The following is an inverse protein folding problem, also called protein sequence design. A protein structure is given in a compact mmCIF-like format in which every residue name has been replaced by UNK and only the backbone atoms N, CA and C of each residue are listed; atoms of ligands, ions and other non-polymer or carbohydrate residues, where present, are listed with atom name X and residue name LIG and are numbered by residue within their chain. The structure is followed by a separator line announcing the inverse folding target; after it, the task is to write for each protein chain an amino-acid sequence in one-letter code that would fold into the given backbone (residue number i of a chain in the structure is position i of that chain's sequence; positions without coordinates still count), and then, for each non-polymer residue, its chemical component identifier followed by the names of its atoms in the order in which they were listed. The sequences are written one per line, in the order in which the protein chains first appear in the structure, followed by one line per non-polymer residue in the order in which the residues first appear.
data_IF_892642200036
#
_entry.id   IF_892642200036
#
_cell.length_a   1.000
_cell.length_b   1.000
_cell.length_c   1.000
_cell.angle_alpha   90.00
_cell.angle_beta   90.00
_cell.angle_gamma   90.00
#
_symmetry.space_group_name_H-M   'P 1'
#
loop_
_entity.id
_entity.type
_entity.pdbx_description
1 polymer ?
#
# COMPACT_ATOMS: atom_id res chain seq x y z
N UNK A 1 24.31 15.19 11.40
CA UNK A 1 23.84 14.88 9.83
C UNK A 1 23.18 16.07 8.90
N UNK A 2 22.26 16.54 9.49
CA UNK A 2 21.48 17.84 9.01
C UNK A 2 22.82 19.29 8.53
N UNK A 3 23.51 19.28 9.55
CA UNK A 3 24.77 20.29 9.05
C UNK A 3 25.70 19.69 7.71
N UNK A 4 26.20 18.45 8.08
CA UNK A 4 26.54 17.70 6.91
C UNK A 4 25.93 17.78 5.46
N UNK A 5 24.86 17.42 5.55
CA UNK A 5 23.70 17.23 4.43
C UNK A 5 23.75 19.10 3.63
N UNK A 6 23.54 20.03 4.25
CA UNK A 6 23.78 21.33 3.73
C UNK A 6 24.85 22.08 3.28
N UNK A 7 26.24 21.35 4.14
CA UNK A 7 27.42 21.55 3.33
C UNK A 7 27.56 20.93 2.31
N UNK A 8 26.66 19.97 2.22
CA UNK A 8 27.22 18.53 0.96
C UNK A 8 26.25 18.52 -0.42
N UNK A 9 25.31 19.95 -0.27
CA UNK A 9 24.50 19.91 -1.09
C UNK A 9 24.11 21.62 -0.81
N UNK A 10 25.23 22.00 -1.31
CA UNK A 10 25.39 23.62 -0.91
C UNK A 10 24.48 24.40 -2.47
N UNK A 11 24.32 23.95 -3.48
CA UNK A 11 23.86 25.28 -4.58
C UNK A 11 22.40 24.21 -4.67
N UNK A 12 21.37 24.94 -5.60
CA UNK A 12 20.11 24.43 -6.58
C UNK A 12 20.84 23.36 -7.73
N UNK A 13 19.44 22.31 -7.82
CA UNK A 13 20.10 21.39 -8.77
C UNK A 13 20.27 21.67 -10.35
N UNK A 14 21.49 22.06 -10.90
CA UNK A 14 21.94 21.61 -12.15
C UNK A 14 22.00 20.52 -13.04
N UNK A 15 21.69 20.44 -14.01
CA UNK A 15 21.98 18.95 -14.78
C UNK A 15 20.87 18.00 -14.40
N UNK A 16 21.95 16.58 -14.39
CA UNK A 16 20.98 15.63 -14.17
C UNK A 16 20.64 15.73 -12.66
N UNK A 17 19.09 14.95 -12.36
CA UNK A 17 18.51 15.13 -11.11
C UNK A 17 18.67 13.70 -10.87
N UNK A 18 19.96 12.68 -10.20
CA UNK A 18 20.28 11.64 -9.54
C UNK A 18 19.38 10.96 -9.00
N UNK A 19 18.71 9.67 -8.79
CA UNK A 19 18.37 9.45 -7.42
C UNK A 19 19.39 8.75 -6.48
N UNK A 20 20.68 8.48 -6.86
CA UNK A 20 21.02 7.56 -6.26
C UNK A 20 22.35 8.79 -4.86
N UNK A 21 22.07 8.55 -3.52
CA UNK A 21 22.89 9.23 -2.43
C UNK A 21 24.17 9.76 -3.09
N UNK A 22 25.19 8.71 -3.11
CA UNK A 22 26.33 8.88 -3.68
C UNK A 22 26.75 9.65 -4.71
N UNK A 23 25.82 9.62 -6.10
CA UNK A 23 26.09 10.46 -6.83
C UNK A 23 25.25 11.81 -6.43
N UNK A 24 24.14 12.37 -5.81
CA UNK A 24 24.22 13.27 -4.94
C UNK A 24 25.26 14.40 -4.31
N UNK A 25 25.79 13.54 -3.67
CA UNK A 25 26.71 13.87 -2.79
C UNK A 25 28.12 14.25 -3.66
N UNK A 26 28.21 13.41 -4.58
CA UNK A 26 29.54 13.98 -5.26
C UNK A 26 28.85 15.25 -6.86
N UNK A 27 27.75 15.78 -6.83
CA UNK A 27 27.19 16.59 -7.59
C UNK A 27 27.57 17.93 -6.30
N UNK A 28 27.22 17.96 -5.78
CA UNK A 28 26.84 18.56 -4.38
C UNK A 28 25.86 20.21 -4.94
N UNK A 29 24.79 19.50 -5.72
CA UNK A 29 23.65 19.93 -5.93
C UNK A 29 22.25 19.63 -5.91
N UNK A 30 20.89 19.92 -5.50
CA UNK A 30 19.81 19.54 -5.34
C UNK A 30 18.59 20.19 -5.00
N UNK A 31 18.24 19.80 -5.23
CA UNK A 31 16.39 20.24 -4.46
C UNK A 31 15.82 19.50 -3.39
N UNK A 32 14.41 19.37 -2.96
CA UNK A 32 14.22 18.62 -1.92
C UNK A 32 14.04 16.93 -1.83
N UNK A 33 14.06 16.89 -3.51
CA UNK A 33 14.05 15.53 -3.78
C UNK A 33 15.03 14.80 -3.23
N UNK A 34 16.41 15.25 -3.82
CA UNK A 34 17.56 15.01 -3.81
C UNK A 34 18.01 15.31 -2.32
N UNK A 35 18.07 15.99 -1.47
CA UNK A 35 17.87 16.35 0.06
C UNK A 35 17.24 15.62 0.65
N UNK A 36 16.25 15.28 0.68
CA UNK A 36 15.71 13.84 1.48
C UNK A 36 16.70 12.45 0.92
N UNK A 37 16.72 12.24 -0.25
CA UNK A 37 17.64 10.95 -0.30
C UNK A 37 18.65 10.85 0.12
N UNK A 38 19.79 12.02 -0.24
CA UNK A 38 20.83 12.09 0.67
C UNK A 38 20.26 11.85 2.13
N UNK A 39 19.88 12.98 2.80
CA UNK A 39 19.53 12.83 4.43
C UNK A 39 18.75 11.47 4.72
N UNK A 40 17.93 11.40 4.26
CA UNK A 40 17.72 9.45 4.88
C UNK A 40 18.87 8.44 4.43
N UNK A 41 19.93 8.65 3.70
CA UNK A 41 20.64 7.62 3.48
C UNK A 41 21.95 7.70 4.20
N UNK A 42 21.84 9.23 4.54
CA UNK A 42 22.98 9.36 6.10
C UNK A 42 22.52 9.34 7.39
N UNK A 43 21.06 9.08 7.25
CA UNK A 43 20.38 8.65 8.83
C UNK A 43 20.59 7.64 9.01
N UNK A 44 20.73 6.49 7.89
CA UNK A 44 20.65 4.82 8.31
C UNK A 44 22.04 4.78 8.01
N UNK A 45 22.76 5.43 7.11
CA UNK A 45 24.21 4.62 7.54
C UNK A 45 24.80 5.09 8.53
N UNK A 46 24.10 6.15 9.58
CA UNK A 46 24.32 6.25 11.09
C UNK A 46 23.78 5.42 11.96
N UNK A 47 22.75 4.18 11.58
CA UNK A 47 22.08 3.72 12.43
C UNK A 47 20.74 4.07 13.02
N UNK A 48 20.65 5.29 12.23
CA UNK A 48 18.89 5.69 12.76
C UNK A 48 17.97 5.51 11.76
N UNK A 49 16.94 5.37 12.50
CA UNK A 49 16.21 4.56 11.27
C UNK A 49 15.56 5.98 10.96
N UNK A 50 15.23 5.86 9.99
CA UNK A 50 14.53 7.08 8.66
C UNK A 50 14.00 6.85 7.62
N UNK A 51 12.85 7.75 7.23
CA UNK A 51 11.83 7.19 6.49
C UNK A 51 11.58 8.99 5.12
N UNK A 52 11.61 8.65 4.54
CA UNK A 52 11.20 10.06 3.63
C UNK A 52 9.20 10.27 4.09
N UNK A 53 9.43 11.50 4.83
CA UNK A 53 7.99 12.12 4.36
C UNK A 53 7.79 12.80 2.98
N UNK A 54 6.46 12.36 2.09
CA UNK A 54 5.97 12.90 0.99
C UNK A 54 4.93 13.59 0.77
N UNK A 55 4.85 14.67 0.34
CA UNK A 55 3.55 15.63 -0.01
C UNK A 55 3.88 15.96 -1.37
N UNK A 56 3.25 15.05 -2.07
CA UNK A 56 3.53 14.75 -3.81
C UNK A 56 2.61 15.76 -4.33
N UNK A 57 1.85 15.69 -3.96
CA UNK A 57 0.76 16.85 -4.80
C UNK A 57 0.90 18.27 -4.51
N UNK A 58 1.50 18.59 -4.10
CA UNK A 58 1.94 20.02 -3.66
C UNK A 58 3.83 20.08 -3.84
N UNK A 59 4.08 19.04 -4.48
CA UNK A 59 5.60 19.13 -5.07
C UNK A 59 6.26 19.30 -3.10
N UNK A 60 6.54 18.81 -2.66
CA UNK A 60 7.70 18.78 -1.25
C UNK A 60 7.69 17.36 -0.97
N UNK A 61 8.78 17.33 -0.24
CA UNK A 61 9.34 16.32 0.31
C UNK A 61 10.55 16.60 1.35
N UNK A 62 10.19 15.52 2.51
CA UNK A 62 11.77 15.81 3.67
C UNK A 62 11.79 14.26 4.26
N UNK A 63 12.12 14.12 5.36
CA UNK A 63 13.01 13.19 6.47
C UNK A 63 11.63 12.96 7.57
N UNK A 64 11.62 11.61 8.42
CA UNK A 64 11.12 11.55 9.21
C UNK A 64 12.97 10.26 10.06
N UNK A 65 12.80 11.10 11.38
CA UNK A 65 13.73 9.43 11.71
C UNK A 65 13.50 9.20 13.78
N UNK A 66 13.58 7.96 13.84
CA UNK A 66 12.99 7.15 14.84
C UNK A 66 13.75 7.75 16.36
N UNK A 67 13.05 8.65 16.99
CA UNK A 67 13.45 8.36 18.19
C UNK A 67 12.77 8.27 19.73
N UNK A 68 12.41 7.27 20.18
CA UNK A 68 10.80 6.98 20.95
C UNK A 68 9.82 7.58 20.04
N UNK A 69 9.71 7.36 19.32
CA UNK A 69 8.43 8.29 18.09
C UNK A 69 9.56 8.28 17.10
N UNK A 70 8.20 8.96 16.15
CA UNK A 70 8.96 9.69 14.75
C UNK A 70 8.54 10.91 14.72
N UNK A 71 9.92 11.66 14.42
CA UNK A 71 10.11 12.96 14.30
C UNK A 71 10.04 13.52 12.86
N UNK A 72 9.62 14.69 12.76
CA UNK A 72 9.69 15.77 11.58
C UNK A 72 11.45 15.74 11.29
N UNK A 73 11.93 16.07 10.14
CA UNK A 73 13.04 16.67 9.64
C UNK A 73 13.42 17.21 8.96
N UNK A 74 13.74 18.17 8.47
CA UNK A 74 14.07 18.83 6.94
C UNK A 74 14.89 19.32 6.57
N UNK A 75 15.23 19.56 5.73
CA UNK A 75 16.61 20.38 4.92
C UNK A 75 16.27 21.48 4.31
N UNK A 76 16.34 23.03 4.33
CA UNK A 76 15.93 23.63 3.37
C UNK A 76 17.26 23.77 2.20
N UNK A 77 17.07 24.37 1.02
CA UNK A 77 18.02 24.91 0.01
C UNK A 77 19.24 25.58 0.62
N UNK A 78 20.67 25.37 -0.41
CA UNK A 78 21.64 26.23 0.20
C UNK A 78 21.93 26.37 1.05
N UNK A 79 22.06 25.70 2.20
CA UNK A 79 22.42 25.99 3.28
C UNK A 79 21.92 26.51 3.95
N UNK A 80 20.71 26.78 3.50
CA UNK A 80 19.24 27.74 4.37
C UNK A 80 19.20 26.91 6.04
N UNK A 81 19.85 26.23 6.48
CA UNK A 81 18.88 25.41 7.66
C UNK A 81 18.36 24.23 7.33
N UNK A 82 16.86 24.35 8.38
CA UNK A 82 16.48 23.17 8.02
C UNK A 82 15.40 23.37 9.55
N UNK A 83 15.08 22.19 10.06
CA UNK A 83 14.47 22.07 11.50
C UNK A 83 14.29 20.48 11.78
N UNK A 84 13.55 20.41 12.85
CA UNK A 84 13.59 19.53 14.04
C UNK A 84 12.01 18.98 14.81
N UNK A 85 11.26 18.43 14.56
CA UNK A 85 10.33 18.24 14.90
C UNK A 85 9.42 19.30 15.21
N UNK A 86 9.19 20.04 13.90
CA UNK A 86 7.97 20.89 13.81
C UNK A 86 7.48 20.53 12.53
N UNK A 87 6.17 19.94 12.50
CA UNK A 87 5.45 19.69 11.59
C UNK A 87 4.75 20.90 11.31
N UNK A 88 4.30 22.09 11.77
CA UNK A 88 3.21 22.97 11.58
C UNK A 88 4.68 23.19 10.52
N UNK A 89 5.15 23.46 10.51
CA UNK A 89 6.17 24.67 9.51
C UNK A 89 5.73 24.71 8.14
N UNK A 90 5.24 23.35 7.46
CA UNK A 90 4.71 23.67 5.86
C UNK A 90 3.51 24.07 6.14
N UNK A 91 2.17 23.56 6.92
CA UNK A 91 0.98 24.03 6.51
C UNK A 91 0.86 25.05 7.44
N UNK A 92 1.34 25.33 8.32
CA UNK A 92 0.67 26.49 9.74
C UNK A 92 2.32 27.72 9.15
N UNK A 93 3.20 27.14 9.20
CA UNK A 93 4.70 28.20 9.08
C UNK A 93 4.58 28.72 7.57
N UNK A 94 4.64 28.01 6.67
CA UNK A 94 5.11 28.40 4.98
C UNK A 94 3.64 28.91 4.24
N UNK A 95 2.37 28.55 5.49
CA UNK A 95 1.46 28.67 4.36
C UNK A 95 0.83 27.36 3.30
N UNK A 96 1.04 26.46 3.56
CA UNK A 96 0.82 25.86 2.57
C UNK A 96 -0.37 24.83 2.13
N UNK A 97 -0.81 24.67 1.68
CA UNK A 97 -2.35 23.99 1.36
C UNK A 97 -1.88 22.58 0.86
N UNK A 98 -1.75 21.62 1.88
CA UNK A 98 -2.02 20.16 1.78
C UNK A 98 -2.76 19.33 1.17
N UNK A 99 -2.51 18.39 0.60
CA UNK A 99 -3.48 17.54 0.17
C UNK A 99 -3.60 15.98 1.13
N UNK A 100 -2.87 15.19 0.90
CA UNK A 100 -2.34 14.66 1.56
C UNK A 100 -0.51 14.06 1.92
N UNK A 101 -0.46 13.48 2.99
CA UNK A 101 1.46 12.85 3.18
C UNK A 101 1.36 11.73 3.49
N UNK A 102 2.29 11.02 2.91
CA UNK A 102 2.56 9.21 3.42
C UNK A 102 3.86 9.43 3.57
N UNK A 103 4.64 8.56 3.93
CA UNK A 103 6.13 8.36 4.67
C UNK A 103 5.87 7.01 3.65
N UNK A 104 7.26 6.80 3.39
CA UNK A 104 7.92 6.00 2.45
C UNK A 104 8.73 5.14 3.51
N UNK A 105 8.95 3.78 3.36
CA UNK A 105 9.49 2.95 4.34
C UNK A 105 10.63 2.01 3.19
N UNK A 106 11.51 1.65 3.73
CA UNK A 106 12.47 1.10 3.11
C UNK A 106 12.29 0.09 2.27
N UNK A 107 11.51 -0.72 2.30
CA UNK A 107 10.83 -1.76 1.57
C UNK A 107 9.72 -1.57 0.81
N UNK A 108 9.71 -0.12 0.22
CA UNK A 108 8.79 0.67 -0.56
C UNK A 108 7.53 0.43 -0.49
N UNK A 109 7.00 0.04 0.89
CA UNK A 109 5.55 0.70 1.42
C UNK A 109 5.20 1.90 1.63
N UNK A 110 4.42 2.29 1.84
CA UNK A 110 3.81 3.44 2.56
C UNK A 110 2.33 3.38 3.73
N UNK A 111 2.59 4.84 4.46
CA UNK A 111 1.29 4.72 5.26
C UNK A 111 1.81 6.28 5.24
N UNK A 112 -0.15 6.78 5.81
CA UNK A 112 -0.17 8.12 6.07
C UNK A 112 0.23 8.29 7.03
N UNK A 113 0.54 9.38 7.29
CA UNK A 113 1.33 10.35 8.17
C UNK A 113 0.11 11.79 8.35
N UNK A 114 -0.78 12.38 7.39
CA UNK A 114 -1.10 13.47 7.25
C UNK A 114 -1.45 13.77 8.32
N UNK A 115 -1.88 13.25 9.25
CA UNK A 115 -2.22 13.75 10.64
C UNK A 115 -1.87 14.17 11.76
N UNK A 116 -0.05 14.10 10.99
CA UNK A 116 1.26 15.02 12.19
C UNK A 116 1.22 16.12 11.49
N UNK A 117 1.18 16.35 9.96
CA UNK A 117 1.32 17.65 9.26
C UNK A 117 0.10 18.40 9.21
N UNK A 118 -1.13 18.40 9.27
CA UNK A 118 -2.47 18.77 8.80
C UNK A 118 -3.23 18.67 10.28
N UNK A 119 -3.71 19.40 11.21
CA UNK A 119 -4.72 19.42 11.84
C UNK A 119 -6.32 18.94 11.87
N UNK A 120 -7.15 18.10 12.99
CA UNK A 120 -8.26 17.79 12.78
C UNK A 120 -9.22 19.23 12.10
N UNK A 121 -9.07 20.38 12.44
CA UNK A 121 -9.58 20.93 11.69
C UNK A 121 -9.53 21.52 10.21
N UNK A 122 -8.34 21.35 9.73
CA UNK A 122 -7.97 21.42 8.34
C UNK A 122 -7.76 20.16 7.36
N UNK A 123 -8.50 18.61 7.92
CA UNK A 123 -8.44 17.77 7.22
C UNK A 123 -9.79 16.65 7.51
N UNK A 124 -9.86 16.16 6.66
CA UNK A 124 -11.17 15.02 6.32
C UNK A 124 -10.98 13.44 6.64
N UNK A 125 -11.60 12.72 7.00
CA UNK A 125 -11.43 11.81 6.70
C UNK A 125 -12.58 11.04 5.43
N UNK A 126 -12.02 10.16 4.59
CA UNK A 126 -12.40 9.34 3.23
C UNK A 126 -12.58 8.21 3.52
N UNK A 127 -12.97 7.25 3.84
CA UNK A 127 -13.45 5.96 4.17
C UNK A 127 -14.15 4.86 2.63
N UNK A 128 -13.11 4.00 2.46
CA UNK A 128 -13.68 3.20 1.12
C UNK A 128 -14.47 1.96 1.74
N UNK A 129 -15.78 1.01 1.62
CA UNK A 129 -16.37 0.05 1.85
C UNK A 129 -16.57 -0.62 0.37
N UNK A 130 -15.42 -1.62 0.17
CA UNK A 130 -15.69 -1.70 -1.38
C UNK A 130 -16.08 -3.79 -1.29
N UNK A 131 -17.47 -3.77 -1.93
CA UNK A 131 -17.80 -5.40 -1.61
C UNK A 131 -18.55 -6.17 -3.29
N UNK A 132 -18.29 -6.79 -3.51
CA UNK A 132 -18.56 -8.17 -4.58
C UNK A 132 -20.09 -7.52 -5.17
N UNK A 133 -20.20 -8.81 -6.00
CA UNK A 133 -21.91 -9.06 -6.06
C UNK A 133 -22.45 -9.69 -5.24
N UNK A 134 -22.05 -10.24 -4.48
CA UNK A 134 -22.46 -11.33 -3.21
C UNK A 134 -22.64 -10.49 -2.26
N UNK A 135 -22.18 -9.47 -1.51
CA UNK A 135 -22.08 -8.37 -0.82
C UNK A 135 -20.79 -8.74 0.13
N UNK A 136 -19.90 -9.57 -0.29
CA UNK A 136 -18.86 -9.90 0.33
C UNK A 136 -17.90 -8.64 0.49
N UNK A 137 -17.03 -8.40 1.60
CA UNK A 137 -15.72 -7.34 1.49
C UNK A 137 -14.97 -8.26 0.37
N UNK A 138 -14.41 -7.14 -0.57
CA UNK A 138 -13.42 -7.01 -1.47
C UNK A 138 -11.78 -6.89 -0.59
N UNK A 139 -10.69 -7.66 -0.91
CA UNK A 139 -9.71 -7.29 0.04
C UNK A 139 -9.23 -7.27 -1.15
N UNK A 140 -7.70 -6.20 -0.95
CA UNK A 140 -6.81 -5.75 -1.86
C UNK A 140 -7.16 -5.01 -3.22
N UNK A 141 -8.51 -4.40 -2.91
CA UNK A 141 -8.69 -3.65 -3.95
C UNK A 141 -7.88 -1.76 -3.52
N UNK A 142 -7.56 -1.69 -4.65
CA UNK A 142 -6.27 -0.20 -4.83
C UNK A 142 -7.14 0.62 -4.57
N UNK A 143 -7.06 1.92 -4.03
CA UNK A 143 -7.80 3.18 -4.00
C UNK A 143 -6.37 4.42 -4.23
N UNK A 144 -6.66 4.58 -5.33
CA UNK A 144 -5.29 5.96 -5.66
C UNK A 144 -5.99 7.07 -5.18
N UNK A 145 -5.29 7.93 -4.56
CA UNK A 145 -5.97 9.37 -4.67
C UNK A 145 -5.19 10.53 -5.20
N UNK A 146 -6.03 10.75 -6.39
CA UNK A 146 -5.16 12.02 -7.14
C UNK A 146 -5.84 13.45 -6.85
N UNK A 147 -5.04 14.60 -7.03
CA UNK A 147 -5.42 16.09 -6.80
C UNK A 147 -4.72 16.81 -7.59
N UNK A 148 -5.44 17.45 -8.40
CA UNK A 148 -4.83 18.86 -9.34
C UNK A 148 -3.25 19.26 -8.35
N UNK A 149 -2.31 18.90 -9.68
CA UNK A 149 -1.09 19.74 -8.65
C UNK A 149 0.02 19.73 -10.00
N UNK A 150 1.00 20.15 -9.55
CA UNK A 150 2.16 20.57 -10.70
C UNK A 150 2.74 19.36 -10.70
N UNK A 151 2.74 19.07 -12.00
CA UNK A 151 3.88 17.41 -12.81
C UNK A 151 4.78 18.01 -13.65
N UNK A 152 5.89 17.51 -13.25
CA UNK A 152 7.03 17.65 -13.72
C UNK A 152 6.85 16.57 -15.29
N UNK A 153 6.60 17.07 -16.21
CA UNK A 153 6.80 15.98 -17.59
C UNK A 153 8.13 16.31 -18.53
N UNK A 154 9.31 16.73 -17.98
CA UNK A 154 10.42 16.68 -18.61
C UNK A 154 11.33 15.49 -18.99
N UNK A 155 10.75 14.59 -18.26
CA UNK A 155 11.26 13.04 -18.77
C UNK A 155 10.27 12.49 -19.91
N UNK A 156 8.98 12.43 -19.44
CA UNK A 156 7.96 12.35 -20.47
C UNK A 156 8.16 13.16 -22.11
N UNK A 157 8.27 14.18 -21.87
CA UNK A 157 8.84 14.97 -22.72
C UNK A 157 10.38 14.89 -23.64
N UNK A 158 11.04 14.71 -23.05
CA UNK A 158 12.45 14.07 -23.27
C UNK A 158 12.05 12.50 -24.03
N UNK A 159 11.86 11.45 -23.47
CA UNK A 159 11.54 10.70 -23.98
C UNK A 159 10.49 10.10 -25.30
N UNK A 160 9.31 11.27 -24.98
CA UNK A 160 9.08 11.50 -26.78
C UNK A 160 9.52 12.24 -27.69
N UNK A 161 10.43 12.82 -27.33
CA UNK A 161 11.69 13.76 -28.26
C UNK A 161 12.82 12.40 -29.16
N UNK A 162 12.89 11.49 -28.27
CA UNK A 162 14.44 10.50 -28.51
C UNK A 162 13.28 9.75 -29.37
N UNK A 163 12.04 9.26 -29.06
CA UNK A 163 11.56 8.65 -30.20
C UNK A 163 11.33 8.88 -31.38
N UNK A 164 11.19 10.68 -31.60
CA UNK A 164 10.77 11.34 -32.73
C UNK A 164 11.97 11.47 -33.25
N UNK A 165 13.42 11.46 -32.69
CA UNK A 165 14.33 11.63 -33.11
C UNK A 165 14.96 10.18 -33.61
N UNK A 166 14.69 9.24 -33.41
CA UNK A 166 15.30 7.79 -33.57
C UNK A 166 14.40 7.36 -34.79
N UNK A 167 12.82 8.04 -35.13
CA UNK A 167 12.54 7.94 -36.34
C UNK A 167 12.77 8.79 -37.84
N UNK A 168 13.41 9.87 -36.48
CA UNK A 168 13.67 10.81 -38.08
C UNK A 168 15.04 10.25 -38.78
N UNK A 169 15.77 9.63 -37.56
CA UNK A 169 17.22 9.10 -38.26
C UNK A 169 17.51 8.13 -38.88
N UNK A 170 16.26 7.15 -38.78
CA UNK A 170 15.89 6.09 -39.39
C UNK A 170 15.37 6.39 -41.20
N UNK A 171 14.87 7.37 -41.10
CA UNK A 171 14.40 7.95 -42.49
C UNK A 171 15.42 7.97 -43.50
N UNK A 172 15.90 7.49 -44.87
CA UNK A 172 16.48 7.52 -45.60
C UNK A 172 16.71 8.93 -46.42
N UNK A 173 18.12 9.43 -47.01
CA UNK A 173 18.52 10.86 -47.35
C UNK A 173 16.95 11.23 -48.31
N UNK A 174 16.85 10.78 -49.25
CA UNK A 174 16.02 10.66 -50.18
C UNK A 174 14.45 11.24 -49.97
N UNK A 175 14.13 10.91 -48.65
CA UNK A 175 13.10 11.35 -47.93
C UNK A 175 12.88 12.34 -47.33
N UNK A 176 14.36 12.76 -46.59
CA UNK A 176 14.46 13.95 -45.57
C UNK A 176 14.81 15.22 -46.76
N UNK A 177 13.93 15.67 -47.33
CA UNK A 177 13.95 16.48 -48.42
C UNK A 177 13.96 17.73 -47.50
N UNK A 178 13.71 19.38 -48.15
CA UNK A 178 13.49 20.52 -47.81
C UNK A 178 12.15 20.80 -47.15
N UNK A 179 11.25 19.76 -47.75
CA UNK A 179 9.63 20.26 -47.05
C UNK A 179 9.75 19.54 -45.23
N UNK A 180 10.13 17.80 -45.57
CA UNK A 180 10.06 17.57 -44.53
C UNK A 180 11.10 18.11 -43.06
N UNK A 181 12.06 18.33 -44.14
CA UNK A 181 13.32 19.01 -42.77
C UNK A 181 12.59 20.46 -42.21
N UNK A 182 11.69 20.94 -42.81
CA UNK A 182 11.28 22.24 -42.05
C UNK A 182 10.06 21.66 -41.82
N UNK A 183 9.23 21.05 -41.79
CA UNK A 183 7.87 19.76 -40.77
C UNK A 183 8.93 19.75 -39.58
N UNK A 184 10.46 18.69 -39.60
CA UNK A 184 11.00 18.37 -38.59
C UNK A 184 11.10 19.48 -37.59
N UNK A 185 11.93 20.58 -37.83
CA UNK A 185 12.36 21.74 -37.33
C UNK A 185 12.04 22.68 -36.96
N UNK A 186 9.96 22.89 -37.27
CA UNK A 186 8.97 22.96 -36.83
C UNK A 186 8.42 22.26 -35.73
N UNK A 187 8.34 21.07 -35.80
CA UNK A 187 8.02 19.92 -35.05
C UNK A 187 8.82 20.55 -33.75
N UNK A 188 10.17 20.30 -34.07
CA UNK A 188 11.09 20.59 -32.83
C UNK A 188 10.75 21.92 -32.03
N UNK A 189 10.74 23.22 -32.89
CA UNK A 189 10.29 24.54 -32.05
C UNK A 189 9.22 24.68 -31.58
N UNK A 190 8.39 23.77 -31.69
CA UNK A 190 7.08 23.78 -31.39
C UNK A 190 7.39 22.65 -29.66
N UNK A 191 8.44 21.63 -29.76
CA UNK A 191 8.40 20.69 -28.70
C UNK A 191 9.20 21.58 -27.41
N UNK A 192 10.07 22.11 -28.13
CA UNK A 192 10.82 23.38 -26.98
C UNK A 192 9.80 24.08 -26.17
N UNK A 193 8.72 24.76 -26.88
CA UNK A 193 7.91 25.61 -26.40
C UNK A 193 7.01 24.92 -25.23
N UNK A 194 7.01 23.60 -25.14
CA UNK A 194 5.95 22.93 -24.40
C UNK A 194 6.65 23.07 -23.25
N UNK A 195 5.89 23.43 -22.22
CA UNK A 195 6.13 23.64 -20.77
C UNK A 195 6.86 22.49 -20.19
N UNK A 196 8.04 22.16 -19.13
CA UNK A 196 8.91 20.99 -18.30
C UNK A 196 7.65 20.49 -17.55
N UNK A 197 7.10 21.59 -16.91
CA UNK A 197 5.75 21.18 -16.01
C UNK A 197 4.35 21.91 -16.21
N UNK A 198 4.08 21.13 -16.13
CA UNK A 198 2.27 21.12 -16.30
C UNK A 198 1.43 21.46 -14.96
N UNK A 199 -0.23 21.61 -14.92
CA UNK A 199 -0.83 21.63 -14.16
C UNK A 199 -1.69 20.04 -14.49
N UNK A 200 -1.76 19.36 -13.82
CA UNK A 200 -2.70 18.00 -14.34
C UNK A 200 -2.70 17.17 -12.93
N UNK A 201 -3.51 15.97 -12.90
CA UNK A 201 -3.81 15.06 -11.77
C UNK A 201 -2.33 14.16 -11.55
N UNK A 202 -2.43 14.50 -10.41
CA UNK A 202 -1.09 13.92 -9.57
C UNK A 202 -1.53 13.42 -8.48
N UNK A 203 -0.63 11.87 -8.31
CA UNK A 203 -1.08 10.72 -7.24
C UNK A 203 -0.84 11.53 -6.17
N UNK A 204 -1.22 11.92 -5.38
CA UNK A 204 -0.87 11.88 -3.69
C UNK A 204 -0.93 11.18 -2.66
N UNK A 205 -1.65 9.95 -2.94
CA UNK A 205 -1.87 8.95 -1.93
C UNK A 205 -2.16 7.66 -1.98
N UNK A 206 -2.11 6.58 -1.97
CA UNK A 206 -2.77 5.45 -1.94
C UNK A 206 -2.95 3.96 -0.85
N UNK A 207 -3.97 3.40 -1.11
CA UNK A 207 -4.02 2.30 0.14
C UNK A 207 -4.79 1.88 -0.68
N UNK A 208 -5.16 -0.05 0.06
CA UNK A 208 -5.62 -1.25 -0.13
C UNK A 208 -6.56 -1.20 0.77
N UNK A 209 -7.86 -1.83 0.44
CA UNK A 209 -8.77 -2.74 1.04
C UNK A 209 -8.05 -3.40 1.71
N UNK A 210 -8.55 -3.79 3.49
CA UNK A 210 -8.64 -4.92 4.36
C UNK A 210 -9.41 -6.37 3.74
N UNK A 211 -8.82 -7.37 4.81
CA UNK A 211 -10.01 -8.29 4.75
C UNK A 211 -11.59 -7.61 4.88
N UNK A 212 -12.11 -6.88 5.53
CA UNK A 212 -13.40 -5.70 5.80
C UNK A 212 -14.12 -5.45 4.46
N UNK A 213 -12.84 -5.16 3.38
CA UNK A 213 -13.28 -4.44 2.35
C UNK A 213 -13.05 -2.93 2.59
N UNK A 214 -12.14 -2.41 3.63
CA UNK A 214 -12.27 -1.06 4.16
C UNK A 214 -11.04 -0.28 3.62
N UNK A 215 -11.29 0.55 3.67
CA UNK A 215 -9.56 1.28 3.69
C UNK A 215 -9.92 3.37 4.11
N UNK A 216 -9.26 3.69 4.28
CA UNK A 216 -9.32 4.94 4.86
C UNK A 216 -8.29 6.11 4.23
N UNK A 217 -8.51 7.45 3.98
CA UNK A 217 -7.41 8.23 4.06
C UNK A 217 -8.15 9.74 4.88
N UNK A 218 -6.68 10.24 5.55
CA UNK A 218 -6.81 11.36 5.73
C UNK A 218 -6.54 12.49 4.81
N UNK A 219 -7.36 13.62 4.28
CA UNK A 219 -7.01 14.65 3.27
C UNK A 219 -7.31 16.21 3.74
N UNK A 220 -6.58 16.73 3.69
CA UNK A 220 -6.72 18.24 3.17
C UNK A 220 -8.22 18.49 2.66
N UNK A 221 -8.62 19.53 3.31
CA UNK A 221 -10.35 20.11 3.34
C UNK A 221 -10.14 20.87 1.63
N UNK A 222 -9.21 21.45 1.26
CA UNK A 222 -9.30 22.40 0.11
C UNK A 222 -9.06 22.32 -1.19
N UNK A 223 -8.87 20.82 -1.39
CA UNK A 223 -8.92 20.25 -2.81
C UNK A 223 -9.82 19.34 -3.20
N UNK A 224 -10.02 19.64 -4.25
CA UNK A 224 -10.70 18.73 -5.36
C UNK A 224 -10.03 17.03 -5.43
N UNK A 225 -10.76 15.84 -5.31
CA UNK A 225 -9.73 15.17 -5.39
C UNK A 225 -10.37 14.21 -6.17
N UNK A 226 -9.93 12.82 -6.69
CA UNK A 226 -10.21 12.34 -7.86
C UNK A 226 -9.88 10.94 -7.19
N UNK A 227 -10.69 9.75 -6.68
CA UNK A 227 -10.56 8.34 -6.25
C UNK A 227 -10.06 7.37 -7.80
N UNK A 228 -9.45 6.54 -8.11
CA UNK A 228 -9.52 5.31 -8.97
C UNK A 228 -9.53 4.65 -8.31
N UNK A 229 -10.67 3.79 -7.88
CA UNK A 229 -10.62 2.55 -7.37
C UNK A 229 -10.51 1.34 -7.95
N UNK A 230 -9.34 0.56 -7.78
CA UNK A 230 -9.15 -0.99 -9.24
C UNK A 230 -9.21 -1.98 -7.95
N UNK A 231 -9.68 -3.21 -8.84
CA UNK A 231 -9.58 -4.57 -8.49
C UNK A 231 -8.93 -5.58 -9.56
N UNK A 232 -7.94 -6.38 -9.01
CA UNK A 232 -7.30 -7.21 -9.98
C UNK A 232 -6.01 -8.05 -9.56
N UNK A 233 -5.62 -8.92 -10.49
CA UNK A 233 -4.49 -9.98 -10.15
C UNK A 233 -3.41 -9.59 -10.10
N UNK A 234 -3.22 -8.44 -11.09
CA UNK A 234 -2.02 -7.80 -11.11
C UNK A 234 -2.19 -6.17 -11.94
N UNK A 235 -2.75 -5.58 -10.42
CA UNK A 235 -2.67 -3.26 -10.56
C UNK A 235 -1.75 -3.50 -11.46
N UNK A 236 -1.66 -2.87 -12.41
CA UNK A 236 -0.45 -1.85 -13.19
C UNK A 236 -0.43 -0.25 -13.10
N UNK A 237 -0.02 0.53 -13.75
CA UNK A 237 -0.28 1.79 -13.12
C UNK A 237 -1.87 2.33 -13.01
N UNK A 238 -1.90 3.36 -11.95
CA UNK A 238 -3.80 3.82 -12.11
C UNK A 238 -4.20 3.99 -13.00
N UNK A 239 -3.76 4.32 -14.39
CA UNK A 239 -4.42 5.26 -15.55
C UNK A 239 -4.35 3.60 -16.27
N UNK A 240 -4.04 2.60 -16.10
CA UNK A 240 -4.27 1.49 -16.70
C UNK A 240 -5.89 0.98 -15.85
N UNK A 241 -6.71 0.02 -16.45
CA UNK A 241 -7.73 -0.39 -16.57
C UNK A 241 -7.11 -2.12 -15.87
N UNK A 242 -8.19 -1.97 -14.40
CA UNK A 242 -7.99 -2.96 -14.01
C UNK A 242 -9.26 -4.19 -14.36
N UNK A 243 -9.57 -5.76 -13.95
CA UNK A 243 -10.70 -6.46 -14.01
C UNK A 243 -11.93 -5.88 -13.54
N UNK A 244 -11.88 -4.31 -12.28
CA UNK A 244 -13.00 -3.71 -11.62
C UNK A 244 -12.16 -2.47 -11.63
N UNK A 245 -13.28 -1.22 -11.77
CA UNK A 245 -12.61 0.32 -12.00
C UNK A 245 -13.92 0.65 -11.54
N UNK A 246 -13.39 1.64 -10.93
CA UNK A 246 -14.77 2.92 -9.97
C UNK A 246 -13.71 4.43 -10.07
N UNK A 247 -14.37 5.37 -10.56
CA UNK A 247 -13.84 6.45 -10.40
C UNK A 247 -15.45 7.19 -9.43
N UNK A 248 -14.54 8.23 -8.21
CA UNK A 248 -15.50 8.88 -7.36
C UNK A 248 -14.48 10.25 -7.47
N UNK A 249 -15.24 11.25 -7.35
CA UNK A 249 -14.92 12.76 -6.95
C UNK A 249 -15.05 13.09 -5.76
N UNK A 250 -14.42 13.82 -5.37
CA UNK A 250 -14.70 14.67 -3.90
C UNK A 250 -14.27 15.60 -3.47
N UNK A 251 -15.29 17.41 -3.32
CA UNK A 251 -14.70 18.16 -3.10
C UNK A 251 -15.26 18.73 -2.24
N UNK A 252 -15.97 17.88 -0.95
CA UNK A 252 -16.22 18.68 0.18
C UNK A 252 -15.39 18.69 1.17
N UNK A 253 -15.80 18.89 2.64
CA UNK A 253 -15.08 19.49 3.35
C UNK A 253 -15.40 18.70 4.64
N UNK A 254 -16.42 18.14 4.56
CA UNK A 254 -17.01 16.90 5.64
C UNK A 254 -16.16 15.49 5.31
N UNK A 255 -16.35 14.51 6.03
CA UNK A 255 -16.17 13.19 6.71
C UNK A 255 -16.79 12.38 5.61
N UNK A 256 -16.69 11.21 4.81
CA UNK A 256 -17.17 10.91 3.37
C UNK A 256 -16.78 9.29 3.30
N UNK A 257 -18.25 8.53 3.24
CA UNK A 257 -17.72 7.03 3.21
C UNK A 257 -18.35 6.64 2.30
N UNK A 258 -17.78 6.18 0.98
CA UNK A 258 -18.06 5.30 -0.10
C UNK A 258 -18.52 4.16 0.15
N UNK A 259 -19.26 3.80 -0.83
CA UNK A 259 -19.44 2.39 -0.51
C UNK A 259 -19.59 1.78 -2.46
N UNK A 260 -18.62 1.22 -2.71
CA UNK A 260 -18.48 0.58 -4.68
C UNK A 260 -18.90 -1.16 -4.23
N UNK A 261 -19.49 -1.21 -5.03
CA UNK A 261 -19.92 -2.50 -5.82
C UNK A 261 -19.24 -3.02 -6.88
N UNK A 262 -18.04 -3.90 -6.86
CA UNK A 262 -17.56 -4.65 -7.83
C UNK A 262 -18.78 -6.15 -8.78
N UNK A 263 -18.39 -5.94 -9.90
CA UNK A 263 -19.07 -7.09 -10.51
C UNK A 263 -17.97 -8.07 -10.10
N UNK A 264 -17.93 -8.75 -9.41
CA UNK A 264 -17.27 -10.15 -9.03
C UNK A 264 -18.14 -11.23 -8.55
N UNK A 265 -17.41 -12.36 -8.78
CA UNK A 265 -18.69 -13.73 -8.28
C UNK A 265 -17.54 -14.55 -8.33
N UNK A 266 -16.09 -14.34 -8.43
CA UNK A 266 -15.49 -15.52 -7.37
C UNK A 266 -15.19 -15.64 -6.34
N UNK A 267 -15.95 -15.32 -5.23
CA UNK A 267 -16.33 -15.23 -3.97
C UNK A 267 -17.08 -15.83 -3.18
N UNK A 268 -17.29 -16.98 -3.81
CA UNK A 268 -18.73 -17.86 -3.76
C UNK A 268 -18.65 -17.80 -1.56
N UNK A 269 -19.64 -17.68 -1.02
CA UNK A 269 -19.78 -18.01 0.47
C UNK A 269 -20.10 -19.61 0.54
N UNK A 270 -18.90 -19.70 1.08
CA UNK A 270 -19.19 -21.72 1.68
C UNK A 270 -20.03 -21.51 2.70
N UNK A 271 -20.97 -22.34 2.71
CA UNK A 271 -22.54 -22.47 3.15
C UNK A 271 -21.84 -23.16 4.71
N UNK A 272 -21.90 -22.83 6.14
CA UNK A 272 -21.83 -24.14 6.87
C UNK A 272 -23.14 -23.79 8.28
N UNK A 273 -23.12 -24.79 9.44
CA UNK A 273 -24.34 -25.10 9.97
C UNK A 273 -23.21 -25.11 11.50
N UNK A 274 -23.38 -23.63 12.27
CA UNK A 274 -23.35 -24.02 13.79
C UNK A 274 -23.48 -25.08 14.62
N UNK A 275 -23.16 -25.88 15.06
CA UNK A 275 -24.23 -27.33 15.93
C UNK A 275 -22.97 -26.89 17.27
N UNK A 276 -23.36 -27.10 18.59
CA UNK A 276 -22.71 -27.37 20.09
C UNK A 276 -21.92 -28.80 19.70
N UNK A 277 -20.47 -29.22 20.24
CA UNK A 277 -20.30 -30.28 19.72
C UNK A 277 -20.75 -31.04 21.07
N UNK A 278 -20.76 -32.78 20.97
CA UNK A 278 -21.01 -33.15 22.04
C UNK A 278 -19.89 -33.66 23.16
N UNK A 279 -20.36 -33.53 24.47
CA UNK A 279 -20.06 -33.30 25.46
C UNK A 279 -18.56 -34.81 25.58
N UNK A 280 -17.40 -34.72 25.94
CA UNK A 280 -17.20 -35.75 26.57
C UNK A 280 -15.64 -35.99 27.20
N UNK A 281 -14.94 -36.94 27.22
CA UNK A 281 -13.29 -36.96 27.79
C UNK A 281 -11.85 -36.70 27.35
N UNK A 282 -12.56 -36.05 25.88
CA UNK A 282 -11.24 -35.33 25.41
C UNK A 282 -11.58 -33.56 25.41
N UNK A 283 -10.73 -32.96 26.21
CA UNK A 283 -10.35 -31.76 26.23
C UNK A 283 -9.32 -31.26 24.96
N UNK A 284 -9.75 -30.05 24.34
CA UNK A 284 -9.02 -29.71 23.76
C UNK A 284 -9.21 -27.66 24.20
N UNK A 285 -7.80 -27.34 24.67
CA UNK A 285 -7.04 -26.37 24.64
C UNK A 285 -6.48 -25.09 23.81
N UNK A 286 -7.59 -24.35 22.84
CA UNK A 286 -6.68 -24.11 21.79
C UNK A 286 -6.57 -22.39 21.87
N UNK A 287 -5.35 -21.82 21.93
CA UNK A 287 -4.71 -20.62 21.75
C UNK A 287 -4.40 -20.15 20.37
N UNK A 288 -4.92 -18.97 20.01
CA UNK A 288 -4.15 -18.44 18.81
C UNK A 288 -3.87 -16.67 18.72
N UNK A 289 -3.45 -16.67 17.89
CA UNK A 289 -2.94 -14.92 17.48
C UNK A 289 -2.44 -14.51 16.43
N UNK A 290 -2.85 -13.28 15.93
CA UNK A 290 -2.34 -13.38 14.20
C UNK A 290 -1.93 -12.14 13.55
N UNK A 291 -1.09 -11.79 12.81
CA UNK A 291 -0.55 -10.67 12.18
C UNK A 291 -1.17 -10.42 10.80
N UNK A 292 -1.46 -9.75 10.25
CA UNK A 292 -2.18 -9.65 8.93
C UNK A 292 -1.28 -8.47 8.26
N UNK A 293 -0.47 -9.09 6.47
CA UNK A 293 -0.15 -7.65 6.02
C UNK A 293 -0.58 -7.99 4.28
N UNK A 294 -0.43 -7.02 3.56
CA UNK A 294 -0.43 -7.29 2.17
C UNK A 294 1.35 -7.55 1.49
N UNK A 295 1.06 -7.66 -0.04
CA UNK A 295 2.65 -7.66 -0.62
C UNK A 295 1.79 -6.61 -1.90
N UNK A 296 1.96 -5.39 -1.59
CA UNK A 296 1.50 -4.86 -3.16
C UNK A 296 2.24 -4.13 -3.33
N UNK A 297 2.27 -3.71 -5.44
CA UNK A 297 3.55 -2.77 -5.53
C UNK A 297 2.96 -1.35 -5.09
N UNK A 298 3.97 -0.96 -5.14
CA UNK A 298 4.29 0.57 -4.73
C UNK A 298 3.72 1.53 -6.27
N UNK A 299 3.06 2.33 -6.56
CA UNK A 299 2.22 2.88 -7.33
C UNK A 299 3.00 3.29 -8.59
N UNK A 300 4.44 4.21 -7.76
CA UNK A 300 5.59 5.10 -8.21
C UNK A 300 6.54 4.01 -9.03
N UNK A 301 7.07 3.45 -7.95
CA UNK A 301 8.36 2.03 -8.54
C UNK A 301 7.92 1.10 -8.94
N UNK A 302 6.58 0.35 -8.58
CA UNK A 302 5.96 -0.97 -9.36
C UNK A 302 7.20 -2.00 -8.35
N UNK A 303 7.78 -1.71 -7.13
CA UNK A 303 8.33 -2.91 -6.78
C UNK A 303 7.12 -2.79 -5.56
N UNK A 304 7.65 -4.19 -4.79
CA UNK A 304 6.72 -4.55 -3.52
C UNK A 304 6.94 -4.45 -2.35
N UNK A 305 5.97 -3.69 -1.79
CA UNK A 305 6.49 -3.49 -0.29
C UNK A 305 5.23 -4.29 0.63
N UNK A 306 5.41 -3.93 1.79
CA UNK A 306 4.72 -5.22 2.47
C UNK A 306 4.08 -3.59 3.78
N UNK A 307 2.39 -4.15 3.75
CA UNK A 307 1.62 -3.04 4.22
C UNK A 307 1.10 -3.82 5.24
N UNK A 308 1.03 -3.08 6.54
CA UNK A 308 0.16 -3.67 7.17
C UNK A 308 -0.83 -3.43 7.48
N UNK A 309 -1.90 -4.04 7.61
CA UNK A 309 -3.64 -4.11 7.56
C UNK A 309 -4.20 -5.21 8.30
N UNK A 310 -5.23 -4.81 9.05
CA UNK A 310 -6.09 -5.64 9.92
C UNK A 310 -6.82 -6.62 8.42
N UNK A 311 -6.65 -8.29 9.35
CA UNK A 311 -7.45 -9.06 8.85
C UNK A 311 -7.24 -10.35 10.23
N UNK A 312 -7.91 -11.31 10.07
CA UNK A 312 -8.07 -12.38 11.14
C UNK A 312 -8.10 -13.31 10.52
N UNK A 313 -8.70 -14.67 10.77
CA UNK A 313 -8.97 -16.12 10.74
C UNK A 313 -10.08 -16.71 10.85
N UNK A 314 -10.49 -17.29 9.70
CA UNK A 314 -11.83 -18.39 9.66
C UNK A 314 -10.86 -19.77 11.06
N UNK A 315 -11.73 -19.80 12.26
CA UNK A 315 -11.14 -20.48 12.74
C UNK A 315 -12.66 -21.80 13.23
N UNK A 316 -12.63 -22.75 12.88
CA UNK A 316 -13.58 -24.04 13.43
C UNK A 316 -12.98 -25.13 13.52
N UNK A 317 -13.57 -26.05 14.36
CA UNK A 317 -13.49 -27.92 14.28
C UNK A 317 -14.76 -28.35 13.58
N UNK A 318 -14.36 -29.86 13.16
CA UNK A 318 -15.23 -30.53 12.22
C UNK A 318 -15.32 -32.10 12.64
N UNK A 319 -15.76 -33.01 12.41
CA UNK A 319 -15.31 -34.08 12.19
C UNK A 319 -15.20 -34.72 11.11
N UNK A 320 -14.14 -35.63 10.97
CA UNK A 320 -13.87 -36.46 9.71
C UNK A 320 -14.96 -36.08 8.25
N UNK A 321 -16.19 -36.33 8.46
CA UNK A 321 -17.12 -36.38 7.64
C UNK A 321 -17.48 -35.24 7.40
N UNK A 322 -17.26 -34.10 7.94
CA UNK A 322 -17.47 -32.04 7.80
C UNK A 322 -16.67 -32.12 6.95
N UNK A 323 -15.29 -32.61 7.84
CA UNK A 323 -14.09 -32.22 6.92
C UNK A 323 -14.23 -32.62 5.52
N UNK A 324 -14.68 -33.93 5.22
CA UNK A 324 -14.67 -33.73 3.82
C UNK A 324 -15.58 -33.46 2.82
N UNK A 325 -16.36 -32.92 3.56
CA UNK A 325 -17.48 -31.85 2.84
C UNK A 325 -16.86 -30.48 2.51
N UNK A 326 -16.25 -29.65 3.91
CA UNK A 326 -15.51 -28.61 3.95
C UNK A 326 -14.33 -28.63 2.57
N UNK A 327 -13.86 -29.81 2.84
CA UNK A 327 -13.03 -29.84 1.59
C UNK A 327 -13.38 -29.92 -0.19
N UNK A 328 -14.25 -30.47 0.18
CA UNK A 328 -15.41 -30.57 -1.59
C UNK A 328 -16.05 -29.26 -1.81
N UNK A 329 -15.79 -28.26 -1.04
CA UNK A 329 -16.88 -27.08 -1.42
C UNK A 329 -17.91 -27.32 -1.01
N UNK A 330 -18.51 -28.39 -0.27
CA UNK A 330 -19.98 -28.70 -0.07
C UNK A 330 -20.71 -28.13 1.22
N UNK A 331 -22.17 -28.10 1.91
CA UNK A 331 -22.50 -27.50 2.76
C UNK A 331 -21.71 -28.24 4.29
N UNK A 332 -21.31 -28.19 5.30
CA UNK A 332 -20.62 -28.69 6.36
C UNK A 332 -21.55 -28.39 8.00
N UNK A 333 -21.05 -28.89 9.01
CA UNK A 333 -21.88 -28.86 9.70
C UNK A 333 -19.98 -28.76 10.83
N UNK A 334 -20.11 -27.39 11.71
CA UNK A 334 -19.45 -27.17 12.09
C UNK A 334 -19.51 -26.68 13.77
N UNK A 335 -18.63 -26.81 14.62
CA UNK A 335 -18.14 -26.19 16.01
C UNK A 335 -17.60 -24.65 15.73
N UNK A 336 -17.72 -23.86 17.10
CA UNK A 336 -17.01 -22.79 17.28
C UNK A 336 -16.48 -22.30 16.05
N UNK A 337 -17.22 -21.70 15.01
CA UNK A 337 -16.69 -20.83 14.06
C UNK A 337 -16.29 -19.44 14.46
N UNK A 338 -15.57 -19.17 14.68
CA UNK A 338 -14.65 -17.87 15.25
C UNK A 338 -14.14 -17.03 13.90
N UNK A 339 -14.35 -15.80 13.29
CA UNK A 339 -13.95 -14.97 12.33
C UNK A 339 -12.99 -14.26 13.63
N UNK A 340 -12.44 -14.18 13.43
CA UNK A 340 -11.16 -12.93 14.72
C UNK A 340 -9.59 -12.98 14.38
N UNK A 341 -8.50 -12.00 15.12
CA UNK A 341 -7.56 -11.96 15.71
C UNK A 341 -7.05 -13.05 16.26
N UNK A 342 -7.67 -13.06 17.05
CA UNK A 342 -6.78 -13.62 18.88
C UNK A 342 -8.24 -14.85 19.01
N UNK A 343 -7.64 -15.55 19.89
CA UNK A 343 -8.69 -16.79 20.46
C UNK A 343 -8.18 -17.12 21.82
N UNK A 344 -8.71 -17.71 22.86
CA UNK A 344 -8.44 -18.51 23.77
C UNK A 344 -9.70 -19.38 24.28
N UNK A 345 -10.02 -20.61 23.89
CA UNK A 345 -10.92 -21.87 24.75
C UNK A 345 -10.97 -23.17 24.74
N UNK A 346 -11.21 -23.57 25.54
CA UNK A 346 -11.67 -25.06 25.72
C UNK A 346 -12.61 -25.72 25.62
N UNK A 347 -12.42 -27.18 24.90
CA UNK A 347 -14.31 -27.63 24.31
C UNK A 347 -13.58 -29.20 24.55
N UNK A 348 -14.89 -29.92 24.92
CA UNK A 348 -15.07 -31.39 25.54
C UNK A 348 -15.68 -31.84 24.56
N UNK A 349 -14.99 -32.85 24.20
CA UNK A 349 -15.35 -33.76 22.59
C UNK A 349 -15.61 -35.45 22.62
N UNK A 350 -15.85 -36.05 22.75
CA UNK A 350 -16.34 -37.36 22.52
C UNK A 350 -14.85 -37.85 21.43
N UNK A 351 -14.55 -39.45 22.04
CA UNK A 351 -13.63 -40.10 21.08
C UNK A 351 -14.05 -40.31 19.83
N UNK A 352 -13.55 -39.16 18.68
CA UNK A 352 -13.38 -39.14 17.69
C UNK A 352 -12.50 -38.60 16.42
N UNK A 353 -11.94 -38.73 15.39
CA UNK A 353 -11.08 -37.62 14.94
C UNK A 353 -11.76 -36.80 14.28
N UNK A 354 -10.74 -35.39 15.25
CA UNK A 354 -11.31 -33.88 14.81
C UNK A 354 -10.25 -33.62 14.45
N UNK A 355 -10.76 -32.66 13.57
CA UNK A 355 -10.13 -31.57 12.58
C UNK A 355 -10.48 -30.07 12.95
N UNK A 356 -9.06 -29.41 13.39
CA UNK A 356 -8.66 -27.69 14.06
C UNK A 356 -8.54 -26.98 12.79
N UNK A 357 -9.54 -26.24 12.51
CA UNK A 357 -9.57 -25.48 10.64
C UNK A 357 -8.99 -24.24 11.13
N UNK A 358 -7.99 -24.14 10.34
CA UNK A 358 -7.65 -22.39 10.76
C UNK A 358 -7.53 -21.98 8.98
N UNK A 359 -8.23 -21.21 8.80
CA UNK A 359 -8.57 -20.92 6.96
C UNK A 359 -8.40 -18.81 6.98
N UNK A 360 -7.37 -19.02 6.18
CA UNK A 360 -7.55 -17.29 5.57
C UNK A 360 -8.22 -17.62 4.06
N UNK A 361 -9.37 -16.78 4.44
CA UNK A 361 -10.69 -16.82 3.18
C UNK A 361 -10.01 -15.09 2.54
N UNK A 362 -8.82 -14.55 3.17
CA UNK A 362 -8.72 -13.71 2.45
C UNK A 362 -7.64 -13.96 0.87
N UNK A 363 -8.18 -12.69 -0.51
CA UNK A 363 -7.45 -13.03 -1.48
C UNK A 363 -5.92 -12.60 -1.82
N UNK A 364 -5.39 -11.31 -1.00
CA UNK A 364 -4.80 -10.76 -0.82
C UNK A 364 -4.05 -10.13 0.86
N UNK A 365 -4.70 -10.46 1.29
CA UNK A 365 -4.06 -10.52 2.69
C UNK A 365 -3.29 -11.69 3.17
N UNK A 366 -2.39 -12.01 3.95
CA UNK A 366 -1.22 -12.61 4.20
C UNK A 366 -1.60 -12.70 5.83
N UNK A 367 -1.63 -13.80 6.45
CA UNK A 367 -1.96 -13.68 7.86
C UNK A 367 -0.64 -15.14 7.61
N UNK A 368 0.10 -13.89 9.34
CA UNK A 368 0.95 -14.99 9.95
C UNK A 368 0.09 -15.27 11.46
N UNK A 369 0.12 -16.54 11.27
CA UNK A 369 -0.86 -17.56 12.48
C UNK A 369 0.34 -18.11 13.74
N UNK A 370 0.12 -17.86 14.82
CA UNK A 370 0.54 -18.26 16.13
C UNK A 370 -0.08 -18.57 17.02
N UNK A 371 -0.14 -20.04 17.36
CA UNK A 371 -0.85 -21.07 17.62
C UNK A 371 -0.40 -21.69 18.83
N UNK A 372 -1.03 -22.19 19.81
CA UNK A 372 -0.89 -23.07 20.61
C UNK A 372 -2.36 -24.30 20.81
N UNK A 373 -2.02 -25.51 21.03
CA UNK A 373 -3.07 -26.24 21.01
C UNK A 373 -2.93 -27.70 22.13
N UNK A 374 -3.12 -27.61 23.24
CA UNK A 374 -3.40 -28.49 24.32
C UNK A 374 -4.03 -29.77 24.25
N UNK A 375 -4.04 -31.03 23.89
CA UNK A 375 -5.16 -32.11 24.57
C UNK A 375 -4.79 -32.54 25.51
N UNK A 376 -5.90 -32.98 25.99
CA UNK A 376 -6.14 -33.84 27.08
C UNK A 376 -7.46 -34.77 27.00
N UNK A 377 -7.10 -36.72 27.85
CA UNK A 377 -7.85 -37.26 27.25
C UNK A 377 -7.76 -38.00 29.01
N UNK A 378 -9.12 -38.41 29.50
CA UNK A 378 -9.12 -39.25 30.32
C UNK A 378 -8.88 -40.84 29.49
N UNK A 379 -7.85 -41.43 29.64
CA UNK A 379 -7.91 -42.48 29.28
C UNK A 379 -6.71 -44.12 30.19
N UNK A 380 -7.16 -44.84 30.20
CA UNK A 380 -6.30 -45.84 30.81
C UNK A 380 -5.50 -46.74 29.87
N UNK A 381 -5.48 -45.79 28.79
CA UNK A 381 -4.44 -46.35 27.26
C UNK A 381 -3.71 -45.30 26.91
N UNK A 382 -2.15 -45.37 26.71
CA UNK A 382 -1.34 -44.50 26.41
C UNK A 382 -0.90 -44.15 24.66
N UNK A 383 -2.22 -43.26 24.42
CA UNK A 383 -2.39 -43.03 22.37
C UNK A 383 -2.62 -41.71 22.44
N UNK A 384 -1.80 -40.76 23.13
CA UNK A 384 -2.22 -39.42 21.93
C UNK A 384 -1.12 -39.39 20.64
N UNK A 385 -1.52 -39.27 19.47
CA UNK A 385 -1.03 -39.56 18.37
C UNK A 385 -0.69 -38.18 17.97
N UNK A 386 0.11 -37.34 18.27
CA UNK A 386 -0.30 -36.34 17.21
C UNK A 386 0.69 -36.62 15.55
N UNK A 387 -0.34 -37.07 14.84
CA UNK A 387 0.25 -37.07 12.97
C UNK A 387 0.80 -35.72 12.85
N UNK A 388 1.88 -35.52 12.20
CA UNK A 388 2.67 -34.21 11.90
C UNK A 388 1.49 -33.46 11.37
N UNK A 389 1.51 -31.72 11.32
CA UNK A 389 0.75 -31.02 10.90
C UNK A 389 1.50 -31.70 9.16
N UNK A 390 0.13 -31.58 8.29
CA UNK A 390 0.38 -31.59 7.09
C UNK A 390 0.23 -30.43 6.53
N UNK A 391 1.35 -30.02 5.92
CA UNK A 391 1.64 -28.73 5.18
C UNK A 391 1.57 -28.95 3.63
N UNK A 392 0.70 -29.46 2.89
CA UNK A 392 0.73 -30.31 1.50
C UNK A 392 -0.31 -28.83 1.47
N UNK A 393 -1.39 -28.43 2.06
CA UNK A 393 -2.23 -27.50 1.83
C UNK A 393 -1.33 -26.22 1.40
N UNK A 394 -0.68 -25.95 1.99
CA UNK A 394 0.47 -24.52 1.81
C UNK A 394 0.35 -24.94 0.35
N UNK A 395 0.80 -26.22 -0.37
CA UNK A 395 1.72 -26.37 -1.64
C UNK A 395 0.42 -26.28 -2.92
N UNK A 396 -0.82 -26.47 -2.58
CA UNK A 396 -1.41 -26.58 -3.44
C UNK A 396 -3.21 -25.68 -2.71
N UNK A 397 -3.00 -24.27 -2.50
CA UNK A 397 -4.10 -23.38 -2.46
C UNK A 397 -5.57 -23.88 -2.93
N UNK A 398 -6.63 -24.21 -2.18
CA UNK A 398 -7.68 -24.75 -3.04
C UNK A 398 -8.86 -23.84 -3.32
#
# INVERSE_FOLDING_TARGET
ISYWIGKTVPYQAIGDRPGQPNIIAHEHNGWCGELQRIAVAAQRAALIPSIGACNIGEDHVWREFYERGWHQNDNWWTDGGGTVDTPDVYAYGWGKDMSAIFAWRGDDSIYDVTSTYIHPEDRTTVKFVVKDSYLQPVDGARVTVTVQGIKDITWLKNTIWEKIQEIWDRLPDFIKGKILQAIYDRIQEKFDEVPDIIDGLTITTWNYTDMNGKCCFELGKNHEYLFVIQQGNNLRKPWQLAKNNALRVYNNTQDKTFHISFIDFSNRVQRHRSKEIPEGDCIFDVSFDTMAYHLQKNVRTDNIGTYDTKGGIDFFIVDEENFGKYMSGRRFTCSNYIEGEDTDFSLCTEKKDWYIVFRNHAHRTNVVLDFSIQVKASTNVDRIQIVSPDTSIFDHPV
#
